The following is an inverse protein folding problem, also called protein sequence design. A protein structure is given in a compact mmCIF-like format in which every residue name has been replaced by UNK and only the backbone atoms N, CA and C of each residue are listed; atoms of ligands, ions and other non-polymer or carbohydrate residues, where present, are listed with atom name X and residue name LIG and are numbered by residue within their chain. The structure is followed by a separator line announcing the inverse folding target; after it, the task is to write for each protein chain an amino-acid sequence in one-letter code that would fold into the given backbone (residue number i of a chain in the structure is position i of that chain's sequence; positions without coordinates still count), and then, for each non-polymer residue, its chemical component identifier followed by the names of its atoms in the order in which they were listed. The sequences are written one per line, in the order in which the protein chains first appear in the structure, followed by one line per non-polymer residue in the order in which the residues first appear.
data_IF_811626280878
#
_entry.id   IF_811626280878
#
_cell.length_a   1.000
_cell.length_b   1.000
_cell.length_c   1.000
_cell.angle_alpha   90.00
_cell.angle_beta   90.00
_cell.angle_gamma   90.00
#
_symmetry.space_group_name_H-M   'P 1'
#
loop_
_entity.id
_entity.type
_entity.pdbx_description
1 polymer ?
#
# COMPACT_ATOMS: atom_id res chain seq x y z
N UNK A 1 -12.40 12.01 -8.53
CA UNK A 1 -11.30 10.44 -7.89
C UNK A 1 -12.57 9.49 -8.28
N UNK A 2 -11.66 8.28 -8.54
CA UNK A 2 -12.37 7.16 -8.32
C UNK A 2 -12.57 6.28 -6.92
N UNK A 3 -13.84 5.54 -6.73
CA UNK A 3 -13.98 4.69 -5.89
C UNK A 3 -13.01 3.56 -5.62
N UNK A 4 -12.69 3.67 -4.64
CA UNK A 4 -11.41 2.26 -4.69
C UNK A 4 -12.20 0.72 -5.05
N UNK A 5 -11.21 -0.17 -5.88
CA UNK A 5 -11.54 -1.25 -6.21
C UNK A 5 -11.62 -2.33 -4.93
N UNK A 6 -10.90 -2.08 -3.55
CA UNK A 6 -10.56 -3.15 -2.78
C UNK A 6 -11.63 -2.79 -1.50
N UNK A 7 -12.30 -3.72 -1.02
CA UNK A 7 -13.17 -3.95 0.42
C UNK A 7 -12.12 -4.25 1.51
N UNK A 8 -12.52 -3.32 2.69
CA UNK A 8 -12.10 -3.86 3.55
C UNK A 8 -12.33 -5.14 3.98
N UNK A 9 -13.16 -5.78 3.85
CA UNK A 9 -13.17 -7.30 4.02
C UNK A 9 -12.50 -8.22 3.45
N UNK A 10 -11.35 -7.68 2.70
CA UNK A 10 -10.53 -8.37 2.03
C UNK A 10 -9.37 -8.31 2.52
N UNK A 11 -9.42 -7.17 3.58
CA UNK A 11 -7.99 -7.04 4.43
C UNK A 11 -7.56 -7.89 5.33
N UNK A 12 -6.46 -8.72 4.88
CA UNK A 12 -6.14 -9.69 6.44
C UNK A 12 -5.53 -9.64 6.99
N UNK A 13 -5.32 -10.13 8.63
CA UNK A 13 -4.21 -10.20 9.81
C UNK A 13 -3.03 -11.02 9.43
N UNK A 14 -2.96 -12.10 8.31
CA UNK A 14 -1.81 -12.88 8.25
C UNK A 14 -0.53 -12.17 7.32
N UNK A 15 -0.39 -11.36 6.41
CA UNK A 15 0.64 -10.99 5.94
C UNK A 15 0.19 -9.12 6.23
N UNK A 16 1.15 -8.73 7.33
CA UNK A 16 0.90 -7.70 7.19
C UNK A 16 1.67 -6.32 6.93
N UNK A 17 1.14 -5.32 6.27
CA UNK A 17 1.94 -4.31 5.87
C UNK A 17 1.85 -2.59 6.63
N UNK A 18 3.20 -2.51 6.34
CA UNK A 18 3.06 -0.98 7.67
C UNK A 18 4.40 0.02 7.28
N UNK A 19 4.35 0.70 7.55
CA UNK A 19 4.96 1.83 7.36
C UNK A 19 5.84 2.35 7.94
N UNK A 20 7.47 1.84 7.84
CA UNK A 20 8.51 2.14 8.72
C UNK A 20 8.46 3.50 9.41
N UNK A 21 8.15 4.28 8.74
CA UNK A 21 8.11 6.18 9.15
C UNK A 21 7.18 6.35 10.13
N UNK A 22 7.47 6.82 10.87
CA UNK A 22 6.31 7.27 11.92
C UNK A 22 5.52 8.49 11.21
N UNK A 23 6.00 9.36 11.00
CA UNK A 23 5.92 10.57 10.83
C UNK A 23 5.70 10.55 8.88
N UNK A 24 4.62 10.90 8.02
CA UNK A 24 4.28 11.55 6.91
C UNK A 24 3.85 12.59 6.75
N UNK A 25 4.35 13.59 5.67
CA UNK A 25 3.92 14.59 5.61
C UNK A 25 3.76 15.18 3.84
N UNK A 26 3.16 16.00 3.70
CA UNK A 26 3.05 16.78 2.85
C UNK A 26 4.29 16.83 1.68
N UNK A 27 5.39 16.96 2.20
CA UNK A 27 6.65 16.97 1.65
C UNK A 27 7.53 15.51 1.36
N UNK A 28 6.88 14.60 2.35
CA UNK A 28 7.77 13.17 2.35
C UNK A 28 7.18 12.88 0.46
N UNK A 29 9.38 12.54 0.27
CA UNK A 29 9.00 12.28 -1.14
C UNK A 29 8.86 10.64 -0.73
N UNK A 30 9.40 9.61 0.13
CA UNK A 30 8.92 8.46 -0.05
C UNK A 30 8.89 7.70 1.47
N UNK A 31 8.33 6.35 1.56
CA UNK A 31 8.27 5.74 2.52
C UNK A 31 9.06 4.33 2.21
N UNK A 32 9.13 3.72 3.31
CA UNK A 32 9.79 2.02 3.12
C UNK A 32 8.41 1.61 3.91
N UNK A 33 8.18 0.39 3.18
CA UNK A 33 6.74 -0.40 3.26
C UNK A 33 7.89 -2.10 3.63
N UNK A 34 6.86 -2.30 4.67
CA UNK A 34 7.41 -3.51 5.37
C UNK A 34 6.40 -4.87 5.02
N UNK A 35 6.63 -5.53 4.34
CA UNK A 35 5.56 -6.85 4.34
C UNK A 35 6.03 -8.22 5.59
N UNK A 36 5.15 -8.56 6.21
CA UNK A 36 5.74 -9.48 7.00
C UNK A 36 4.62 -10.77 6.78
N UNK A 37 4.86 -11.81 6.44
CA UNK A 37 3.89 -12.97 5.80
C UNK A 37 3.87 -13.90 7.58
N UNK A 38 3.55 -13.84 8.20
CA UNK A 38 2.66 -14.52 9.45
C UNK A 38 2.04 -15.63 9.45
N UNK A 39 2.47 -16.79 8.17
CA UNK A 39 1.77 -17.68 7.88
C UNK A 39 3.08 -18.63 7.38
N UNK A 40 2.32 -20.13 7.26
CA UNK A 40 3.58 -20.85 6.67
C UNK A 40 3.54 -21.08 5.35
N UNK A 41 2.89 -20.61 4.58
CA UNK A 41 2.48 -20.39 3.20
C UNK A 41 2.77 -19.26 2.07
N UNK A 42 3.52 -19.39 1.17
CA UNK A 42 4.04 -18.49 0.50
C UNK A 42 2.76 -17.58 -0.23
N UNK A 43 2.97 -16.24 -0.49
CA UNK A 43 2.19 -15.43 -1.40
C UNK A 43 2.77 -14.82 -2.48
N UNK A 44 2.29 -14.33 -3.55
CA UNK A 44 2.88 -13.73 -4.10
C UNK A 44 2.20 -12.20 -4.66
N UNK A 45 3.21 -11.16 -4.80
CA UNK A 45 2.53 -9.89 -4.91
C UNK A 45 2.97 -8.89 -6.32
N UNK A 46 2.88 -8.02 -6.08
CA UNK A 46 3.63 -6.50 -7.52
C UNK A 46 3.57 -5.40 -6.22
N UNK A 47 4.73 -4.71 -6.64
CA UNK A 47 5.56 -3.27 -6.90
C UNK A 47 4.54 -2.57 -6.76
N UNK A 48 3.69 -2.48 -7.92
CA UNK A 48 2.42 -1.03 -8.39
C UNK A 48 2.13 -0.21 -7.10
N UNK A 49 2.06 0.81 -7.56
CA UNK A 49 2.17 1.69 -5.93
C UNK A 49 0.09 2.04 -6.28
N UNK A 50 -0.12 1.66 -5.10
CA UNK A 50 -1.37 1.94 -4.90
C UNK A 50 -1.98 3.03 -3.99
N UNK A 51 -2.20 4.16 -3.71
CA UNK A 51 -2.74 5.22 -2.77
C UNK A 51 -4.49 5.30 -3.07
N UNK A 52 -4.59 5.10 -1.62
CA UNK A 52 -5.69 5.41 -1.56
C UNK A 52 -6.29 6.71 -0.41
N UNK A 53 -7.53 7.61 -0.75
CA UNK A 53 -7.65 8.54 0.39
C UNK A 53 -8.99 8.28 1.01
N UNK A 54 -9.16 8.19 2.56
CA UNK A 54 -10.39 8.16 2.99
C UNK A 54 -11.14 9.77 2.57
N UNK A 55 -12.40 9.63 2.24
CA UNK A 55 -13.28 10.80 2.48
C UNK A 55 -14.89 10.19 2.08
N UNK A 56 -15.35 10.99 3.29
CA UNK A 56 -16.79 10.89 3.04
C UNK A 56 -17.79 9.24 3.51
N UNK A 57 -16.62 8.55 4.18
CA UNK A 57 -16.62 7.39 4.73
C UNK A 57 -16.28 6.12 3.67
N UNK A 58 -15.70 6.48 2.34
CA UNK A 58 -15.10 5.53 1.93
C UNK A 58 -13.79 5.93 1.11
N UNK A 59 -13.25 4.77 0.88
CA UNK A 59 -11.97 4.62 0.21
C UNK A 59 -11.98 5.34 -1.50
N UNK A 60 -11.09 5.91 -1.99
CA UNK A 60 -11.02 6.56 -3.16
C UNK A 60 -9.64 6.49 -3.91
N UNK A 61 -9.37 5.88 -4.92
CA UNK A 61 -7.93 5.90 -5.47
C UNK A 61 -7.44 7.01 -5.73
N UNK A 62 -6.44 6.95 -5.46
CA UNK A 62 -5.28 8.55 -5.94
C UNK A 62 -5.01 8.08 -7.36
N UNK A 63 -5.39 8.84 -8.54
CA UNK A 63 -4.25 8.76 -9.71
C UNK A 63 -2.70 9.01 -9.30
N UNK A 64 -2.09 8.09 -9.91
CA UNK A 64 -0.92 7.94 -9.99
C UNK A 64 -0.35 8.11 -11.01
N UNK A 65 0.57 9.64 -11.53
CA UNK A 65 0.72 9.61 -12.39
C UNK A 65 1.65 9.50 -13.45
N UNK A 66 2.47 8.26 -13.67
CA UNK A 66 3.01 7.23 -13.86
C UNK A 66 2.63 6.41 -14.72
N UNK A 67 2.58 6.11 -15.84
CA UNK A 67 2.17 5.12 -16.77
C UNK A 67 2.54 3.86 -16.26
N UNK A 68 1.65 3.04 -16.79
CA UNK A 68 1.58 1.36 -16.31
C UNK A 68 3.26 0.64 -16.40
N UNK A 69 3.90 0.40 -15.80
CA UNK A 69 4.88 -0.63 -15.59
C UNK A 69 4.79 -1.98 -15.88
N UNK A 70 5.94 -2.64 -16.43
CA UNK A 70 5.57 -4.08 -16.68
C UNK A 70 5.44 -4.51 -15.51
N UNK A 71 4.51 -6.04 -14.69
CA UNK A 71 3.84 -6.30 -14.08
C UNK A 71 4.91 -7.82 -13.55
N UNK A 72 5.25 -7.04 -12.16
CA UNK A 72 6.82 -8.19 -11.91
C UNK A 72 6.06 -8.84 -10.36
N UNK A 73 5.81 -10.11 -10.16
CA UNK A 73 5.56 -10.44 -9.36
C UNK A 73 6.64 -11.16 -8.58
N UNK A 74 6.47 -10.85 -7.22
CA UNK A 74 7.44 -11.24 -5.99
C UNK A 74 6.88 -12.54 -5.06
N UNK A 75 7.76 -13.46 -4.76
CA UNK A 75 7.24 -13.95 -3.48
C UNK A 75 7.06 -13.76 -2.09
N UNK A 76 6.22 -13.73 -1.44
CA UNK A 76 6.68 -13.59 0.21
C UNK A 76 6.82 -14.48 0.95
N UNK A 77 8.00 -15.15 0.83
CA UNK A 77 7.92 -16.65 1.71
C UNK A 77 7.21 -16.48 3.49
N UNK A 78 6.63 -18.11 3.47
CA UNK A 78 5.69 -18.23 4.47
C UNK A 78 7.12 -18.08 5.62
N UNK A 79 6.53 -16.73 6.75
CA UNK A 79 7.48 -16.65 8.10
C UNK A 79 8.17 -15.63 7.27
N UNK A 80 8.40 -15.20 6.20
CA UNK A 80 9.39 -14.15 6.16
C UNK A 80 9.01 -12.17 5.44
N UNK A 81 9.79 -11.88 5.53
CA UNK A 81 9.81 -10.26 5.74
C UNK A 81 10.51 -9.72 4.26
N UNK A 82 9.75 -8.64 3.77
CA UNK A 82 10.24 -8.22 2.47
C UNK A 82 9.92 -6.44 2.69
N UNK A 83 10.99 -5.86 2.25
CA UNK A 83 11.12 -4.28 1.94
C UNK A 83 10.74 -4.12 0.98
N UNK A 84 9.83 -2.76 0.77
CA UNK A 84 9.72 -1.99 -0.89
C UNK A 84 9.36 -0.13 -0.33
N UNK A 85 10.13 0.16 -1.33
CA UNK A 85 9.83 2.03 -1.21
C UNK A 85 8.94 2.37 -1.78
N UNK A 86 8.00 2.85 -1.11
CA UNK A 86 7.03 3.53 -1.85
C UNK A 86 7.06 4.80 -1.84
N UNK A 87 7.01 5.40 -3.37
CA UNK A 87 6.88 6.89 -3.72
C UNK A 87 6.01 7.88 -3.62
N UNK A 88 6.29 8.88 -3.24
CA UNK A 88 5.08 10.09 -3.05
C UNK A 88 5.28 10.92 -4.24
N UNK A 89 6.29 12.00 -4.58
CA UNK A 89 6.35 12.73 -5.31
C UNK A 89 6.68 12.94 -6.83
N UNK A 90 7.32 11.39 -7.15
CA UNK A 90 7.34 11.11 -8.18
C UNK A 90 6.26 10.26 -8.95
N UNK A 91 5.04 10.03 -8.50
CA UNK A 91 4.03 8.75 -8.27
C UNK A 91 2.38 9.74 -8.64
N UNK A 92 2.58 10.69 -7.89
CA UNK A 92 1.73 11.87 -7.23
C UNK A 92 1.54 13.29 -7.53
N UNK A 93 0.60 13.65 -7.65
CA UNK A 93 0.31 15.64 -7.72
C UNK A 93 0.47 15.24 -6.19
N UNK A 94 0.77 16.81 -6.26
CA UNK A 94 1.12 16.83 -4.21
C UNK A 94 -0.31 16.65 -3.44
N UNK A 95 0.00 15.84 -2.68
CA UNK A 95 -0.90 15.19 -1.42
C UNK A 95 -1.14 16.18 -0.63
N UNK A 96 -2.78 16.29 0.10
CA UNK A 96 -2.68 17.55 0.72
C UNK A 96 -2.86 16.41 2.03
N UNK A 97 -3.42 17.02 3.29
CA UNK A 97 -3.39 16.36 4.23
C UNK A 97 -4.54 15.11 4.65
N UNK A 98 -4.67 14.53 5.23
CA UNK A 98 -5.89 14.08 5.30
C UNK A 98 -5.06 11.68 5.57
N UNK A 99 -6.41 11.40 5.53
CA UNK A 99 -6.49 9.93 6.18
C UNK A 99 -5.91 9.07 4.72
N UNK A 100 -5.02 8.35 4.80
CA UNK A 100 -4.27 7.42 3.62
C UNK A 100 -4.49 5.80 3.82
N UNK A 101 -4.55 5.23 2.63
CA UNK A 101 -3.86 3.79 2.78
C UNK A 101 -2.99 3.69 1.69
N UNK A 102 -2.21 2.22 2.05
CA UNK A 102 -1.65 1.85 0.83
C UNK A 102 -1.79 0.52 0.50
N UNK A 103 -2.33 0.00 -0.47
CA UNK A 103 -2.63 -1.61 -0.34
C UNK A 103 -1.89 -2.24 -1.33
N UNK A 104 -1.61 -3.57 -0.86
CA UNK A 104 -0.79 -4.60 -2.00
C UNK A 104 -1.65 -5.61 -2.02
N UNK A 105 -2.58 -5.93 -3.26
CA UNK A 105 -2.88 -7.14 -3.13
C UNK A 105 -2.57 -8.62 -3.17
N UNK A 106 -2.67 -9.79 -2.32
CA UNK A 106 -2.03 -10.90 -2.49
C UNK A 106 -2.55 -11.94 -3.14
N UNK A 107 -1.73 -13.25 -3.43
CA UNK A 107 -2.78 -14.28 -3.98
C UNK A 107 -1.40 -15.35 -3.33
N UNK A 108 -2.39 -16.38 -2.36
CA UNK A 108 -2.22 -17.56 -1.70
C UNK A 108 -1.38 -18.60 -2.80
N UNK A 109 -1.19 -19.22 -2.04
CA UNK A 109 0.15 -20.90 -2.84
C UNK A 109 -1.47 -21.50 -3.66
N UNK A 110 -2.83 -21.55 -2.68
CA UNK A 110 -3.67 -22.01 -3.51
C UNK A 110 -5.05 -21.06 -4.41
N UNK A 111 -4.01 -20.28 -4.87
CA UNK A 111 -5.08 -19.17 -5.70
C UNK A 111 -6.10 -18.14 -5.70
N UNK A 112 -5.92 -18.10 -3.57
CA UNK A 112 -6.88 -17.39 -3.31
C UNK A 112 -6.49 -16.13 -3.06
N UNK A 113 -7.02 -14.90 -3.15
CA UNK A 113 -6.44 -13.43 -3.39
C UNK A 113 -7.66 -12.97 -2.00
N UNK A 114 -6.26 -12.13 -1.29
CA UNK A 114 -6.02 -11.26 -0.37
C UNK A 114 -5.65 -9.63 -0.21
N UNK A 115 -5.68 -8.85 0.81
CA UNK A 115 -5.05 -7.72 0.68
C UNK A 115 -4.75 -7.52 2.03
N UNK A 116 -2.95 -6.98 1.65
CA UNK A 116 -2.64 -6.60 2.65
C UNK A 116 -2.67 -4.80 2.57
N UNK A 117 -3.36 -4.11 3.87
CA UNK A 117 -3.09 -2.46 3.78
C UNK A 117 -2.28 -1.69 4.83
N UNK A 118 -2.04 -0.58 4.85
CA UNK A 118 -1.15 -0.12 6.01
C UNK A 118 -2.11 1.98 5.74
N UNK A 119 -2.75 2.22 6.70
CA UNK A 119 -3.15 3.05 7.05
C UNK A 119 -2.47 3.72 7.82
N UNK A 120 -2.55 5.38 7.20
CA UNK A 120 -1.99 6.66 7.90
C UNK A 120 -1.94 7.90 7.34
N UNK A 121 -1.60 8.95 8.01
CA UNK A 121 -2.23 10.21 8.05
C UNK A 121 -0.98 11.00 7.26
N UNK A 122 -1.45 12.04 6.40
CA UNK A 122 -0.54 12.43 5.60
C UNK A 122 -0.98 13.90 6.44
N UNK A 123 0.18 14.49 7.39
CA UNK A 123 -0.12 15.74 8.07
C UNK A 123 0.98 17.02 7.13
N UNK A 124 0.66 18.00 7.89
CA UNK A 124 1.39 19.37 6.99
C UNK A 124 2.59 19.17 7.76
N UNK A 125 3.30 19.29 6.38
CA UNK A 125 5.27 19.89 6.91
C UNK A 125 5.55 21.41 7.70
N UNK A 126 6.09 20.98 8.85
CA UNK A 126 6.47 22.40 9.59
C UNK A 126 7.42 22.46 9.02
N UNK A 127 7.70 23.52 9.44
CA UNK A 127 8.87 25.14 8.52
C UNK A 127 9.43 25.67 9.71
#
# INVERSE_FOLDING_TARGET
MKLSDYSDSTVNDKVQLYIQQRTVTDETESVTLILQNLTDSDYTYDVAQRLELWKDGKWYSVSDKQDAVALILYTLPGGGEESATFYFTSHYDKLTEGRYRIVVPLVAADGSSTLAAAEFGIGRAEK
#
